data_IF_675701710113
#
_entry.id   IF_675701710113
#
_cell.length_a   1.000
_cell.length_b   1.000
_cell.length_c   1.000
_cell.angle_alpha   90.00
_cell.angle_beta   90.00
_cell.angle_gamma   90.00
#
_symmetry.space_group_name_H-M   'P 1'
#
loop_
_entity.id
_entity.type
_entity.pdbx_description
1 polymer ?
#
# COMPACT_ATOMS: atom_id res chain seq x y z
N UNK A 1 -1.67 -7.08 9.04
CA UNK A 1 -1.81 -8.37 9.55
C UNK A 1 -3.13 -8.29 9.70
N UNK A 2 -3.62 -9.98 9.84
CA UNK A 2 -5.00 -10.25 9.55
C UNK A 2 -5.87 -10.22 10.61
N UNK A 3 -6.89 -9.61 10.69
CA UNK A 3 -7.93 -9.62 11.83
C UNK A 3 -8.31 -10.75 11.65
N UNK A 4 -9.66 -11.20 13.05
CA UNK A 4 -10.46 -12.32 13.15
C UNK A 4 -11.24 -12.22 11.93
N UNK A 5 -11.96 -11.14 11.55
CA UNK A 5 -12.85 -10.56 10.09
C UNK A 5 -12.04 -11.08 9.09
N UNK A 6 -11.42 -11.61 8.62
CA UNK A 6 -10.44 -11.27 7.41
C UNK A 6 -10.06 -10.21 6.79
N UNK A 7 -10.16 -9.04 7.70
CA UNK A 7 -9.47 -7.82 6.81
C UNK A 7 -8.56 -7.73 7.71
N UNK A 8 -7.09 -6.89 6.21
CA UNK A 8 -6.02 -6.45 6.37
C UNK A 8 -5.95 -5.78 6.81
N UNK A 9 -4.90 -5.42 7.86
CA UNK A 9 -4.90 -3.86 8.42
C UNK A 9 -3.11 -3.90 8.68
N UNK A 10 -2.60 -2.28 9.23
CA UNK A 10 -1.17 -2.11 9.21
C UNK A 10 -0.85 -2.14 10.35
N UNK A 11 -0.04 -2.87 10.89
CA UNK A 11 0.49 -3.06 12.08
C UNK A 11 1.83 -2.01 12.51
N UNK A 12 1.91 -1.80 13.69
CA UNK A 12 3.33 -1.45 13.86
C UNK A 12 4.29 -1.74 15.09
N UNK A 13 5.36 -1.85 14.29
CA UNK A 13 6.59 -2.60 15.12
C UNK A 13 7.85 -1.69 15.07
N UNK A 14 8.38 -1.57 16.06
CA UNK A 14 10.16 -0.75 15.73
C UNK A 14 10.83 -1.59 17.05
N UNK A 15 12.38 -1.00 16.34
CA UNK A 15 13.83 -1.40 16.98
C UNK A 15 14.44 -0.64 16.65
N UNK A 16 15.92 -0.96 17.47
CA UNK A 16 17.00 -0.22 17.99
C UNK A 16 17.53 -0.80 16.52
N UNK A 17 17.83 -1.69 16.69
CA UNK A 17 19.12 -2.69 15.93
C UNK A 17 18.82 -3.16 14.39
N UNK A 18 17.20 -3.38 14.32
CA UNK A 18 16.41 -3.74 13.32
C UNK A 18 16.47 -5.84 13.26
N UNK A 19 16.93 -6.01 14.41
CA UNK A 19 16.74 -7.38 14.90
C UNK A 19 16.01 -7.38 15.89
N UNK A 20 15.54 -6.98 16.96
CA UNK A 20 14.92 -7.14 18.01
C UNK A 20 13.83 -5.81 18.14
N UNK A 21 12.36 -6.48 17.96
CA UNK A 21 11.53 -5.67 17.88
C UNK A 21 10.78 -5.46 19.70
N UNK A 22 11.23 -4.69 19.74
CA UNK A 22 10.97 -4.80 21.58
C UNK A 22 9.36 -4.05 21.23
N UNK A 23 9.10 -3.15 20.77
CA UNK A 23 7.50 -2.69 20.83
C UNK A 23 7.10 -3.10 19.73
N UNK A 24 6.32 -3.15 19.75
CA UNK A 24 4.64 -3.73 19.16
C UNK A 24 3.51 -3.73 19.47
N UNK A 25 2.75 -2.55 18.82
CA UNK A 25 1.18 -2.55 19.06
C UNK A 25 0.61 -3.67 18.44
N UNK A 26 -0.62 -3.92 19.61
CA UNK A 26 -1.32 -4.93 19.74
C UNK A 26 -2.80 -4.90 19.19
N UNK A 27 -2.58 -3.59 18.22
CA UNK A 27 -4.08 -2.84 17.73
C UNK A 27 -3.33 -2.99 16.39
N UNK A 28 -3.94 -2.62 15.64
CA UNK A 28 -3.81 -2.04 13.97
C UNK A 28 -3.44 -0.19 14.07
N UNK A 29 -2.83 0.03 13.72
CA UNK A 29 -2.36 1.52 13.68
C UNK A 29 -2.70 2.64 12.81
N UNK A 30 -2.83 1.54 11.09
CA UNK A 30 -3.42 2.15 9.88
C UNK A 30 -4.95 1.18 9.22
N UNK A 31 -6.06 1.43 9.25
CA UNK A 31 -7.04 0.84 8.23
C UNK A 31 -7.89 2.07 7.34
N UNK A 32 -8.05 1.68 6.07
CA UNK A 32 -8.62 3.00 5.48
C UNK A 32 -9.94 3.00 5.76
N UNK A 33 -10.70 4.10 5.72
CA UNK A 33 -11.60 4.65 6.25
C UNK A 33 -13.02 3.83 5.37
N UNK A 34 -12.55 4.08 3.73
CA UNK A 34 -13.86 3.73 2.91
C UNK A 34 -13.81 2.21 2.90
N UNK A 35 -13.16 1.45 3.47
CA UNK A 35 -13.33 -0.24 3.33
C UNK A 35 -14.29 -0.11 4.32
N UNK A 36 -13.86 0.92 6.03
CA UNK A 36 -14.70 0.64 6.96
C UNK A 36 -16.32 1.21 6.57
N UNK A 37 -16.69 1.90 5.57
CA UNK A 37 -17.75 2.51 5.19
C UNK A 37 -18.37 0.85 4.04
N UNK A 38 -17.51 0.66 3.24
CA UNK A 38 -17.86 -0.74 2.60
C UNK A 38 -18.42 -2.11 2.99
N UNK A 39 -17.69 -1.92 4.01
CA UNK A 39 -18.02 -2.68 5.72
C UNK A 39 -19.52 -2.54 6.07
N UNK A 40 -19.83 -2.15 6.12
CA UNK A 40 -21.48 -1.50 6.85
C UNK A 40 -22.61 -1.71 6.01
N UNK A 41 -21.89 -1.63 4.61
CA UNK A 41 -23.05 -1.96 3.39
C UNK A 41 -22.84 -3.18 2.48
N UNK A 42 -21.97 -4.10 3.29
CA UNK A 42 -21.60 -5.57 2.64
C UNK A 42 -23.04 -6.12 2.96
N UNK A 43 -23.44 -7.19 1.87
CA UNK A 43 -24.24 -7.71 2.23
C UNK A 43 -23.76 -9.20 3.14
N UNK A 44 -22.40 -9.50 3.19
CA UNK A 44 -22.17 -10.26 4.03
C UNK A 44 -21.37 -10.25 5.66
N UNK A 45 -22.28 -10.56 6.39
CA UNK A 45 -21.93 -10.47 8.17
C UNK A 45 -20.70 -10.99 8.01
N UNK A 46 -20.02 -10.61 8.31
CA UNK A 46 -18.39 -11.59 8.93
C UNK A 46 -18.88 -13.05 9.33
N UNK A 47 -18.33 -13.66 8.01
CA UNK A 47 -18.32 -15.45 9.12
C UNK A 47 -17.85 -15.26 10.41
N UNK A 48 -18.61 -15.83 11.23
CA UNK A 48 -18.09 -15.70 12.87
C UNK A 48 -16.40 -16.40 12.86
N UNK A 49 -16.34 -17.27 12.16
CA UNK A 49 -14.75 -18.13 12.08
C UNK A 49 -14.95 -17.82 10.22
N UNK A 50 -13.48 -16.83 10.31
CA UNK A 50 -12.93 -17.39 8.85
C UNK A 50 -11.91 -18.08 8.93
N UNK A 51 -12.26 -19.46 8.34
CA UNK A 51 -11.18 -20.11 8.67
C UNK A 51 -10.38 -19.85 6.87
N UNK A 52 -9.05 -19.38 7.42
CA UNK A 52 -7.97 -19.41 6.42
C UNK A 52 -8.37 -20.78 4.89
N UNK A 53 -9.13 -19.97 4.00
CA UNK A 53 -8.57 -20.68 2.87
C UNK A 53 -7.89 -20.43 1.64
N UNK A 54 -6.72 -20.53 1.43
CA UNK A 54 -6.13 -20.54 0.37
C UNK A 54 -6.46 -20.74 -0.74
N UNK A 55 -7.97 -21.40 -1.19
CA UNK A 55 -8.36 -21.33 -2.68
C UNK A 55 -9.32 -20.33 -2.56
N UNK A 56 -9.41 -19.58 -1.49
CA UNK A 56 -10.13 -18.56 -1.86
C UNK A 56 -9.67 -17.09 -1.65
N UNK A 57 -8.52 -17.35 -1.05
CA UNK A 57 -7.21 -16.08 -0.57
C UNK A 57 -5.96 -16.64 -1.31
N UNK A 58 -6.09 -16.51 -2.73
CA UNK A 58 -4.66 -16.40 -3.41
C UNK A 58 -3.82 -15.29 -3.32
N UNK A 59 -3.86 -14.48 -2.41
CA UNK A 59 -3.20 -13.49 -1.98
C UNK A 59 -2.26 -13.78 -0.93
N UNK A 60 -2.43 -14.90 -0.07
CA UNK A 60 -1.79 -14.81 1.41
C UNK A 60 -2.34 -14.74 2.62
N UNK A 61 -3.90 -13.09 1.98
CA UNK A 61 -3.93 -12.31 3.02
C UNK A 61 -5.60 -12.32 3.25
N UNK A 62 -6.51 -11.59 3.80
CA UNK A 62 -7.46 -11.35 3.71
C UNK A 62 -8.25 -11.62 2.40
N UNK A 63 -9.59 -11.10 3.18
CA UNK A 63 -10.42 -11.41 2.12
C UNK A 63 -10.85 -9.36 1.23
N UNK A 64 -10.39 -8.25 2.22
CA UNK A 64 -10.31 -7.10 2.03
C UNK A 64 -9.47 -6.66 3.26
N UNK A 65 -9.03 -5.24 3.07
CA UNK A 65 -8.43 -4.18 3.87
C UNK A 65 -7.08 -3.59 3.30
N UNK A 66 -5.95 -3.39 4.05
CA UNK A 66 -5.16 -2.46 3.61
C UNK A 66 -3.97 -3.75 3.93
N UNK A 67 -2.97 -4.07 2.45
CA UNK A 67 -1.78 -4.59 2.78
C UNK A 67 -0.83 -4.60 1.69
N UNK A 68 0.59 -4.91 2.39
CA UNK A 68 1.79 -4.81 2.08
C UNK A 68 2.12 -3.10 1.84
N UNK A 69 2.27 -2.15 3.16
CA UNK A 69 2.34 -0.68 2.86
C UNK A 69 3.98 -0.78 2.95
N UNK A 70 4.26 0.03 2.31
CA UNK A 70 5.56 1.11 1.85
C UNK A 70 5.57 2.04 2.00
N UNK A 71 6.87 2.63 2.70
CA UNK A 71 6.74 4.09 3.65
C UNK A 71 8.00 4.65 3.32
N UNK A 72 7.89 5.82 2.84
CA UNK A 72 9.00 6.75 2.86
C UNK A 72 9.17 8.54 3.32
N UNK A 73 10.27 8.91 3.63
CA UNK A 73 10.32 10.19 4.40
C UNK A 73 10.54 10.70 3.33
N UNK A 74 9.98 12.11 3.22
CA UNK A 74 10.00 13.13 2.79
C UNK A 74 9.66 14.36 3.07
N UNK A 75 10.63 15.51 3.59
CA UNK A 75 10.25 16.84 4.17
C UNK A 75 9.67 16.54 5.37
N UNK A 76 10.13 15.10 6.19
CA UNK A 76 9.28 15.32 7.41
C UNK A 76 8.04 14.58 7.62
N UNK A 77 7.28 14.47 6.01
CA UNK A 77 6.12 13.74 6.00
C UNK A 77 6.54 12.41 6.04
N UNK A 78 6.01 11.20 6.62
CA UNK A 78 5.87 10.02 5.79
C UNK A 78 4.87 9.59 4.95
N UNK A 79 4.80 8.79 3.58
CA UNK A 79 4.31 8.52 2.82
C UNK A 79 4.07 6.99 2.71
N UNK A 80 2.89 6.75 3.14
CA UNK A 80 2.47 5.34 2.96
C UNK A 80 1.93 4.55 1.63
N UNK A 81 2.10 3.61 0.65
CA UNK A 81 1.88 3.46 -0.23
C UNK A 81 1.10 2.29 0.09
N UNK A 82 0.14 1.82 -0.10
CA UNK A 82 -0.55 0.09 0.35
C UNK A 82 -1.40 -0.52 -0.77
N UNK A 83 -1.54 -1.55 -0.59
CA UNK A 83 -2.57 -2.16 -1.60
C UNK A 83 -4.11 -2.18 -0.55
N UNK A 84 -5.02 -1.99 -1.50
CA UNK A 84 -6.28 -1.73 -1.52
C UNK A 84 -7.24 -2.71 -1.47
N UNK A 85 -7.63 -3.92 -1.06
CA UNK A 85 -8.15 -4.89 -1.09
C UNK A 85 -9.35 -5.56 -0.90
N UNK A 86 -10.55 -5.75 -1.97
CA UNK A 86 -11.72 -5.24 -1.73
C UNK A 86 -12.04 -7.01 -2.51
N UNK A 87 -11.49 -7.73 -2.05
CA UNK A 87 -11.92 -9.31 -3.22
C UNK A 87 -11.17 -9.15 -4.29
N UNK A 88 -10.90 -9.97 -5.33
CA UNK A 88 -9.60 -9.85 -6.44
C UNK A 88 -10.27 -8.88 -7.63
N UNK A 89 -11.74 -8.68 -7.01
CA UNK A 89 -12.59 -7.83 -8.40
C UNK A 89 -11.77 -6.14 -8.33
N UNK A 90 -11.03 -5.95 -7.04
CA UNK A 90 -11.04 -4.31 -6.69
C UNK A 90 -9.97 -4.48 -6.02
N UNK A 91 -8.51 -4.56 -6.38
CA UNK A 91 -7.19 -4.55 -5.83
C UNK A 91 -6.82 -3.27 -6.90
N UNK A 92 -6.75 -1.95 -6.01
CA UNK A 92 -6.09 -0.91 -6.21
C UNK A 92 -5.24 -0.52 -5.38
N UNK A 93 -4.13 0.42 -5.58
CA UNK A 93 -3.43 1.13 -4.83
C UNK A 93 -3.17 2.05 -4.00
N UNK A 94 -3.39 2.48 -2.80
CA UNK A 94 -3.75 3.85 -1.80
C UNK A 94 -2.42 4.14 -1.61
N UNK A 95 -2.44 5.49 -1.19
CA UNK A 95 -1.39 5.96 -0.10
C UNK A 95 -1.89 6.93 0.71
N UNK A 96 -1.84 6.78 1.78
CA UNK A 96 -1.48 8.14 3.20
C UNK A 96 -0.38 8.54 3.41
N UNK A 97 -0.58 9.12 4.11
CA UNK A 97 0.74 10.73 4.78
C UNK A 97 0.35 10.56 6.32
N UNK A 98 1.65 10.60 7.30
CA UNK A 98 1.44 11.35 8.19
C UNK A 98 2.68 12.27 9.01
N UNK A 99 2.55 13.16 9.66
CA UNK A 99 3.75 13.81 10.21
C UNK A 99 4.71 12.31 10.65
N UNK A 100 6.31 12.93 10.41
CA UNK A 100 7.15 11.84 11.19
C UNK A 100 7.28 11.67 12.68
N UNK A 101 7.11 13.35 12.80
CA UNK A 101 7.13 13.66 14.40
C UNK A 101 5.82 12.64 15.11
N UNK A 102 4.91 12.91 14.47
CA UNK A 102 3.15 12.05 15.11
C UNK A 102 3.94 10.39 14.90
N UNK A 103 4.59 9.90 14.33
CA UNK A 103 4.68 8.36 13.88
C UNK A 103 5.64 8.49 14.84
N UNK A 104 6.54 8.65 15.65
CA UNK A 104 7.45 8.91 16.12
C UNK A 104 6.84 8.45 17.29
N UNK A 105 6.76 9.61 17.96
CA UNK A 105 5.72 9.85 19.09
C UNK A 105 4.75 8.91 19.58
N UNK A 106 4.03 7.77 18.73
CA UNK A 106 2.56 6.82 18.03
C UNK A 106 1.36 7.61 18.34
N UNK A 107 1.64 8.70 17.50
CA UNK A 107 0.59 9.51 17.67
C UNK A 107 0.29 9.28 15.76
N UNK A 108 -1.12 8.27 16.04
CA UNK A 108 -1.60 8.14 14.14
C UNK A 108 -2.56 8.66 13.97
N UNK A 109 -2.12 9.81 13.57
CA UNK A 109 -3.15 10.97 12.84
C UNK A 109 -2.68 10.94 11.65
N UNK A 110 -3.30 10.00 10.79
CA UNK A 110 -2.81 9.57 9.05
C UNK A 110 -4.07 11.01 8.91
N UNK A 111 -3.49 11.04 7.82
CA UNK A 111 -4.51 11.99 6.66
C UNK A 111 -5.08 11.09 5.69
N UNK A 112 -6.12 11.47 5.19
CA UNK A 112 -7.32 10.72 4.36
C UNK A 112 -6.15 10.08 3.13
N UNK A 113 -6.42 9.03 3.27
CA UNK A 113 -6.12 8.18 1.77
C UNK A 113 -6.64 8.87 0.87
N UNK A 114 -5.90 8.48 -0.58
CA UNK A 114 -6.01 8.82 -2.09
C UNK A 114 -5.68 7.70 -2.95
N UNK A 115 -6.61 7.12 -3.47
CA UNK A 115 -5.97 6.19 -4.72
C UNK A 115 -5.00 6.58 -5.66
N UNK A 116 -3.88 5.81 -6.07
CA UNK A 116 -3.10 6.11 -7.22
C UNK A 116 -3.15 5.36 -8.82
N UNK A 117 -4.39 4.05 -7.96
CA UNK A 117 -4.66 3.54 -9.29
C UNK A 117 -5.88 3.53 -9.77
N UNK A 118 -6.72 3.50 -10.96
CA UNK A 118 -7.32 3.20 -11.61
C UNK A 118 -8.67 2.15 -10.96
N UNK A 119 -10.02 2.85 -10.94
CA UNK A 119 -11.08 1.61 -10.73
C UNK A 119 -11.08 0.42 -11.79
N UNK A 120 -11.12 -0.88 -11.50
CA UNK A 120 -11.20 -1.90 -11.97
C UNK A 120 -9.59 -2.30 -12.51
N UNK A 121 -8.58 -1.46 -12.55
CA UNK A 121 -6.89 -1.87 -12.56
C UNK A 121 -7.03 -2.56 -11.39
N UNK A 122 -6.29 -3.83 -11.64
CA UNK A 122 -5.65 -4.79 -10.68
C UNK A 122 -4.11 -4.61 -10.60
N UNK A 123 -3.75 -3.66 -9.73
CA UNK A 123 -3.38 -2.69 -9.51
C UNK A 123 -2.18 -3.14 -7.80
N UNK A 124 -0.95 -3.39 -7.70
CA UNK A 124 -0.54 -3.19 -6.33
C UNK A 124 1.35 -2.98 -6.32
N UNK A 125 1.53 -3.04 -5.09
CA UNK A 125 3.05 -2.85 -4.92
C UNK A 125 3.80 -1.65 -5.56
N UNK A 126 2.90 -0.81 -5.58
CA UNK A 126 3.67 0.37 -6.36
C UNK A 126 4.50 1.49 -4.61
N UNK A 127 5.61 1.46 -5.55
CA UNK A 127 6.74 2.31 -4.28
C UNK A 127 6.97 3.47 -4.81
N UNK A 128 6.97 4.40 -3.57
CA UNK A 128 7.14 6.00 -3.82
C UNK A 128 8.88 5.85 -3.78
N UNK A 129 9.10 7.07 -4.32
CA UNK A 129 10.32 7.07 -4.71
C UNK A 129 11.20 8.09 -3.50
N UNK A 130 11.78 8.08 -2.54
CA UNK A 130 12.31 8.91 -1.44
C UNK A 130 12.17 10.49 -1.19
N UNK A 131 12.54 10.62 -2.78
CA UNK A 131 12.41 11.94 -2.91
C UNK A 131 11.34 12.48 -3.90
N UNK A 132 11.53 13.78 -4.39
CA UNK A 132 11.15 14.24 -6.05
C UNK A 132 11.86 14.26 -7.02
N UNK A 133 11.68 14.39 -8.21
CA UNK A 133 12.63 14.09 -9.24
C UNK A 133 11.68 15.14 -10.05
N UNK A 134 12.93 16.43 -10.26
CA UNK A 134 12.43 17.36 -10.85
C UNK A 134 10.79 18.30 -10.51
N UNK A 135 10.81 18.20 -9.35
CA UNK A 135 9.25 18.76 -8.50
C UNK A 135 8.15 17.82 -8.47
N UNK A 136 7.97 16.54 -9.20
CA UNK A 136 7.44 15.29 -9.43
C UNK A 136 7.88 14.06 -8.02
N UNK A 137 6.40 13.73 -8.10
CA UNK A 137 6.50 12.81 -6.90
C UNK A 137 6.59 11.52 -7.78
N UNK A 138 7.57 10.21 -7.89
CA UNK A 138 8.00 9.01 -9.08
C UNK A 138 7.77 8.39 -8.12
N UNK A 139 6.72 7.23 -8.92
CA UNK A 139 6.30 6.01 -8.54
C UNK A 139 7.38 4.86 -9.52
N UNK A 140 7.58 3.55 -8.39
CA UNK A 140 7.90 2.32 -9.66
C UNK A 140 6.66 2.06 -9.08
N UNK A 141 6.39 1.09 -10.56
CA UNK A 141 4.98 0.24 -10.23
C UNK A 141 5.39 -1.05 -11.61
N UNK A 142 4.61 -2.19 -11.54
CA UNK A 142 3.95 -2.70 -12.65
C UNK A 142 2.61 -1.93 -12.96
N UNK A 143 2.50 -2.42 -14.90
CA UNK A 143 1.42 -2.31 -15.21
C UNK A 143 1.00 -3.42 -15.95
N UNK A 144 -0.33 -3.95 -15.50
CA UNK A 144 -1.04 -4.85 -15.76
C UNK A 144 -1.20 -4.93 -17.18
N UNK A 145 -0.17 -4.85 -17.96
CA UNK A 145 -0.57 -4.70 -19.34
C UNK A 145 0.58 -5.44 -20.36
N UNK A 146 0.21 -6.75 -20.02
CA UNK A 146 0.42 -7.78 -21.08
C UNK A 146 1.97 -8.20 -20.74
N UNK A 147 2.70 -7.57 -19.99
CA UNK A 147 3.92 -8.04 -19.14
C UNK A 147 4.50 -7.56 -17.96
N UNK A 148 4.34 -8.74 -17.27
CA UNK A 148 4.33 -8.66 -15.68
C UNK A 148 5.68 -8.52 -15.40
N UNK A 149 6.19 -8.42 -16.06
CA UNK A 149 7.86 -8.68 -15.97
C UNK A 149 8.67 -6.93 -15.66
N UNK A 150 7.79 -5.90 -16.46
CA UNK A 150 8.43 -4.77 -16.58
C UNK A 150 8.19 -3.80 -15.23
N UNK A 151 9.20 -2.95 -14.79
CA UNK A 151 9.09 -1.84 -14.03
C UNK A 151 8.79 -0.59 -14.78
N UNK A 152 7.82 0.04 -14.25
CA UNK A 152 7.85 1.60 -14.93
C UNK A 152 7.85 2.55 -13.83
N UNK A 153 8.38 3.47 -14.14
CA UNK A 153 8.41 4.66 -13.62
C UNK A 153 7.67 5.38 -14.23
N UNK A 154 6.68 6.30 -12.77
CA UNK A 154 5.45 7.01 -13.43
C UNK A 154 5.77 8.63 -12.47
N UNK A 155 5.46 9.46 -13.03
CA UNK A 155 5.62 11.11 -12.31
C UNK A 155 4.21 11.66 -12.43
N UNK A 156 3.78 12.25 -10.94
CA UNK A 156 2.43 13.18 -10.52
C UNK A 156 3.34 13.89 -9.86
N UNK A 157 2.42 15.14 -10.39
CA UNK A 157 2.28 16.41 -9.25
C UNK A 157 2.03 16.12 -7.76
N UNK A 158 1.04 15.44 -7.95
CA UNK A 158 -0.21 15.16 -6.64
C UNK A 158 -0.11 13.74 -6.73
N UNK A 159 -0.20 13.42 -5.08
CA UNK A 159 -0.54 12.24 -4.98
C UNK A 159 -1.66 11.37 -5.07
N UNK A 160 -2.82 11.10 -6.10
CA UNK A 160 -4.30 11.06 -6.09
C UNK A 160 -4.47 10.97 -7.57
N UNK A 161 -5.44 9.89 -7.43
CA UNK A 161 -5.88 9.51 -8.88
C UNK A 161 -6.66 10.80 -9.84
N UNK A 162 -7.00 11.77 -9.56
CA UNK A 162 -7.56 12.68 -10.42
C UNK A 162 -6.32 13.44 -11.06
N UNK A 163 -5.29 12.99 -10.79
CA UNK A 163 -3.75 12.89 -12.12
C UNK A 163 -3.35 12.03 -12.29
N UNK A 164 -4.01 11.49 -13.97
CA UNK A 164 -3.64 10.11 -14.71
C UNK A 164 -1.64 10.28 -14.26
N UNK A 165 -1.25 9.62 -13.91
CA UNK A 165 0.11 9.05 -13.99
C UNK A 165 0.66 9.43 -15.03
N UNK A 166 1.85 10.18 -15.68
CA UNK A 166 2.29 10.16 -16.58
C UNK A 166 2.95 9.28 -16.39
N UNK A 167 2.92 7.69 -17.36
CA UNK A 167 3.81 6.40 -17.65
C UNK A 167 4.74 7.35 -18.03
N UNK A 168 6.17 7.10 -17.23
CA UNK A 168 8.08 7.16 -18.09
C UNK A 168 7.95 5.97 -18.80
N UNK A 169 9.39 5.91 -19.31
CA UNK A 169 9.72 4.86 -20.11
C UNK A 169 9.88 3.70 -18.98
N UNK A 170 9.52 2.21 -19.64
CA UNK A 170 10.12 1.31 -19.21
C UNK A 170 11.43 1.11 -18.53
N UNK A 171 11.67 0.81 -17.22
CA UNK A 171 13.69 0.63 -17.10
C UNK A 171 13.75 -0.69 -18.37
N UNK A 172 14.56 -0.40 -18.83
CA UNK A 172 15.10 -1.90 -19.37
C UNK A 172 16.21 -2.31 -18.80
N UNK A 173 15.47 -3.81 -18.70
CA UNK A 173 16.48 -4.51 -17.68
C UNK A 173 18.06 -4.80 -18.58
N UNK A 174 18.23 -4.19 -19.12
CA UNK A 174 19.78 -4.15 -19.62
C UNK A 174 20.40 -3.23 -19.20
N UNK A 175 19.89 -2.42 -18.45
CA UNK A 175 20.45 -0.55 -17.91
C UNK A 175 20.57 -1.25 -16.05
N UNK A 176 20.13 -2.33 -15.81
CA UNK A 176 20.77 -2.94 -14.36
C UNK A 176 21.88 -3.86 -14.29
N UNK A 177 22.74 -3.24 -13.73
CA UNK A 177 24.24 -3.77 -13.66
C UNK A 177 23.80 -5.35 -12.75
N UNK A 178 24.59 -6.10 -13.38
CA UNK A 178 24.59 -7.66 -13.60
C UNK A 178 24.90 -7.61 -11.63
N UNK A 179 25.44 -7.23 -10.98
CA UNK A 179 26.09 -7.14 -9.79
C UNK A 179 24.85 -6.62 -8.60
N UNK A 180 23.61 -6.41 -8.77
CA UNK A 180 22.18 -6.23 -8.17
C UNK A 180 21.78 -6.93 -7.87
N UNK A 181 22.35 -8.45 -7.55
CA UNK A 181 21.11 -10.07 -6.81
C UNK A 181 22.07 -9.91 -5.71
#
# INVERSE_FOLDING_TARGET
ALGPDGVSRIGYASSKDGIHFDVRMTYPVYVAESFQEAQKHWPYTSPARLVYDPTLYQSGGGWGGCEDPRAVVMDGTVFMTFNMFNGWHSMRVGVTSIKESDLLNKKWLWNNFAYLSRPGDRQKNWVLFPEKINGKFALFHNLDLGDPKRVYISYMNELSMDEAPQVGQALDPQLIPDHIV
#
